data_IF_980618902454
#
_entry.id   IF_980618902454
#
_cell.length_a   1.000
_cell.length_b   1.000
_cell.length_c   1.000
_cell.angle_alpha   90.00
_cell.angle_beta   90.00
_cell.angle_gamma   90.00
#
_symmetry.space_group_name_H-M   'P 1'
#
loop_
_entity.id
_entity.type
_entity.pdbx_description
1 polymer ?
#
# COMPACT_ATOMS: atom_id res chain seq x y z
N UNK A 1 13.26 25.41 -28.38
CA UNK A 1 12.50 26.40 -28.47
C UNK A 1 12.84 26.45 -26.42
N UNK A 2 13.77 27.07 -25.78
CA UNK A 2 13.93 27.40 -24.63
C UNK A 2 12.56 27.72 -23.69
N UNK A 3 12.17 27.60 -22.68
CA UNK A 3 10.53 28.07 -22.37
C UNK A 3 11.08 29.71 -22.17
N UNK A 4 12.06 29.99 -21.51
CA UNK A 4 12.21 31.56 -21.41
C UNK A 4 12.55 31.98 -22.70
N UNK A 5 12.43 31.53 -24.02
CA UNK A 5 11.88 32.07 -25.09
C UNK A 5 10.77 32.40 -25.59
N UNK A 6 9.78 30.92 -24.71
CA UNK A 6 8.52 30.68 -25.16
C UNK A 6 7.56 32.01 -24.50
N UNK A 7 8.35 32.14 -23.13
CA UNK A 7 7.45 32.88 -22.32
C UNK A 7 7.75 34.65 -22.48
N UNK A 8 8.73 34.78 -22.85
CA UNK A 8 9.60 36.18 -23.31
C UNK A 8 8.71 36.84 -24.76
N UNK A 9 8.24 35.88 -25.41
CA UNK A 9 7.20 36.25 -26.41
C UNK A 9 5.73 36.26 -26.22
N UNK A 10 5.44 35.47 -25.25
CA UNK A 10 3.88 35.45 -24.87
C UNK A 10 4.08 37.06 -23.71
N UNK A 11 4.79 37.66 -23.31
CA UNK A 11 5.18 38.90 -22.58
C UNK A 11 4.99 39.38 -23.70
N UNK A 12 5.38 40.10 -24.53
CA UNK A 12 6.01 40.60 -25.60
C UNK A 12 4.59 41.16 -25.88
N UNK A 13 3.39 40.08 -26.27
CA UNK A 13 1.76 39.59 -27.21
C UNK A 13 0.97 40.46 -25.92
N UNK A 14 1.58 41.07 -24.33
CA UNK A 14 0.17 41.74 -23.47
C UNK A 14 0.12 40.55 -22.34
N UNK A 15 0.83 39.77 -22.35
CA UNK A 15 -0.13 39.05 -21.13
C UNK A 15 0.99 38.98 -20.03
N UNK A 16 0.29 39.30 -18.92
CA UNK A 16 1.54 39.82 -17.37
C UNK A 16 1.69 39.12 -16.62
N UNK A 17 0.67 37.99 -16.34
CA UNK A 17 0.05 36.94 -15.62
C UNK A 17 0.36 35.69 -15.98
N UNK A 18 1.62 34.68 -16.48
CA UNK A 18 1.66 34.06 -16.48
C UNK A 18 2.58 32.76 -15.77
N UNK A 19 1.52 31.75 -15.88
CA UNK A 19 2.36 30.46 -15.62
C UNK A 19 2.55 29.49 -16.61
N UNK A 20 3.70 28.42 -16.27
CA UNK A 20 4.60 28.23 -17.34
C UNK A 20 5.24 26.28 -17.07
N UNK A 21 4.67 25.37 -17.53
CA UNK A 21 5.37 23.78 -17.02
C UNK A 21 6.09 23.00 -17.95
N UNK A 22 6.87 22.86 -17.80
CA UNK A 22 7.47 21.68 -18.82
C UNK A 22 7.09 19.87 -18.72
N UNK A 23 6.97 19.31 -19.26
CA UNK A 23 6.44 18.10 -18.99
C UNK A 23 7.54 17.21 -19.96
N UNK A 24 8.90 16.69 -19.31
CA UNK A 24 9.77 16.05 -19.84
C UNK A 24 9.60 14.63 -19.69
N UNK A 25 9.96 13.83 -20.76
CA UNK A 25 10.26 12.24 -20.79
C UNK A 25 11.75 11.90 -20.50
N UNK A 26 12.27 11.32 -18.96
CA UNK A 26 13.43 11.24 -19.17
C UNK A 26 13.21 9.70 -19.19
N UNK A 27 14.61 8.96 -19.03
CA UNK A 27 14.66 7.53 -18.77
C UNK A 27 15.57 7.47 -17.73
N UNK A 28 15.63 6.73 -16.79
CA UNK A 28 16.62 6.19 -16.03
C UNK A 28 16.55 4.27 -16.35
N UNK A 29 18.05 4.10 -16.15
CA UNK A 29 18.58 2.75 -16.45
C UNK A 29 18.89 2.37 -14.95
N UNK A 30 19.08 1.17 -14.76
CA UNK A 30 20.10 0.32 -13.84
C UNK A 30 19.45 -1.17 -13.60
N UNK A 31 21.00 -1.59 -13.65
CA UNK A 31 21.39 -3.35 -13.83
C UNK A 31 21.56 -4.20 -12.29
N UNK A 32 20.18 -4.91 -12.12
CA UNK A 32 20.46 -6.17 -11.33
C UNK A 32 21.42 -7.32 -11.60
N UNK A 33 21.71 -7.66 -10.44
CA UNK A 33 22.75 -9.30 -10.99
C UNK A 33 21.57 -10.45 -9.78
N UNK A 34 20.87 -11.11 -10.16
CA UNK A 34 20.26 -12.26 -9.36
C UNK A 34 21.26 -13.48 -8.97
N UNK A 35 21.94 -14.31 -8.55
CA UNK A 35 22.42 -15.18 -8.27
C UNK A 35 21.98 -16.07 -7.35
N UNK A 36 21.01 -17.17 -8.37
CA UNK A 36 21.05 -18.37 -7.55
C UNK A 36 21.99 -19.79 -7.33
N UNK A 37 22.18 -19.57 -5.88
CA UNK A 37 22.96 -20.89 -5.55
C UNK A 37 22.46 -22.07 -5.64
N UNK A 38 23.09 -23.08 -5.86
CA UNK A 38 22.50 -24.32 -5.90
C UNK A 38 21.33 -24.62 -6.51
N UNK A 39 21.06 -23.98 -7.58
CA UNK A 39 20.15 -24.67 -8.82
C UNK A 39 20.05 -25.90 -8.88
N UNK A 40 20.31 -27.05 -8.91
CA UNK A 40 20.63 -28.08 -9.23
C UNK A 40 19.36 -28.50 -7.99
N UNK A 41 19.61 -27.79 -6.75
CA UNK A 41 18.65 -28.75 -5.44
C UNK A 41 17.12 -27.55 -5.68
N UNK A 42 17.49 -26.61 -5.84
CA UNK A 42 16.50 -25.84 -6.41
C UNK A 42 15.40 -25.93 -7.27
N UNK A 43 15.96 -26.51 -8.33
CA UNK A 43 14.86 -27.22 -9.51
C UNK A 43 14.46 -28.41 -9.28
N UNK A 44 14.59 -29.55 -8.00
CA UNK A 44 14.60 -30.68 -8.02
C UNK A 44 13.06 -30.05 -6.61
N UNK A 45 13.33 -29.20 -5.91
CA UNK A 45 12.12 -28.72 -4.86
C UNK A 45 11.13 -28.25 -5.32
N UNK A 46 11.66 -27.61 -5.75
CA UNK A 46 10.07 -26.63 -6.85
C UNK A 46 9.75 -27.09 -8.07
N UNK A 47 8.00 -27.64 -7.45
CA UNK A 47 7.46 -27.86 -9.12
C UNK A 47 7.19 -26.79 -9.93
N UNK A 48 6.43 -27.60 -11.46
CA UNK A 48 6.00 -26.67 -11.88
C UNK A 48 5.21 -25.24 -11.42
N UNK A 49 5.05 -24.32 -12.08
CA UNK A 49 4.25 -23.08 -11.07
C UNK A 49 4.95 -22.45 -9.83
N UNK A 50 5.97 -23.08 -9.37
CA UNK A 50 6.36 -22.74 -8.32
C UNK A 50 7.45 -22.10 -8.90
N UNK A 51 8.25 -20.70 -7.83
CA UNK A 51 8.87 -19.59 -7.89
C UNK A 51 9.73 -19.00 -6.80
N UNK A 52 10.83 -18.90 -6.71
CA UNK A 52 11.63 -18.48 -6.40
C UNK A 52 11.38 -16.83 -6.51
N UNK A 53 11.88 -15.80 -5.71
CA UNK A 53 11.42 -14.50 -5.80
C UNK A 53 13.43 -13.49 -5.30
N UNK A 54 13.95 -12.65 -5.98
CA UNK A 54 15.11 -12.15 -5.95
C UNK A 54 14.67 -10.98 -4.57
N UNK A 55 15.57 -10.76 -3.69
CA UNK A 55 15.81 -9.46 -3.41
C UNK A 55 15.40 -7.97 -3.92
N UNK A 56 14.48 -6.81 -3.20
CA UNK A 56 14.09 -5.79 -3.90
C UNK A 56 14.90 -5.04 -4.38
N UNK A 57 15.14 -4.48 -5.84
CA UNK A 57 15.81 -3.34 -6.16
C UNK A 57 15.05 -2.21 -6.89
N UNK A 58 15.76 -1.32 -7.06
CA UNK A 58 14.76 -0.26 -6.89
C UNK A 58 15.53 0.80 -8.56
N UNK A 59 14.92 0.88 -9.01
CA UNK A 59 14.84 1.69 -10.66
C UNK A 59 13.55 2.66 -10.78
N UNK A 60 14.30 3.92 -11.47
CA UNK A 60 12.84 4.99 -12.07
C UNK A 60 12.26 5.29 -10.54
N UNK A 61 12.59 4.94 -9.39
CA UNK A 61 11.60 5.64 -8.26
C UNK A 61 10.52 4.63 -8.08
N UNK A 62 10.78 3.04 -8.70
CA UNK A 62 9.68 1.86 -8.46
C UNK A 62 10.57 0.33 -7.97
N UNK A 63 9.97 0.14 -7.14
CA UNK A 63 10.24 -1.14 -6.92
C UNK A 63 10.57 -2.39 -7.55
N UNK A 64 11.38 -3.09 -7.52
CA UNK A 64 11.00 -4.71 -8.95
C UNK A 64 11.63 -5.91 -7.82
N UNK A 65 10.72 -6.76 -8.45
CA UNK A 65 11.89 -8.27 -8.18
C UNK A 65 11.21 -8.82 -9.45
N UNK A 66 12.61 -9.90 -9.23
CA UNK A 66 12.80 -10.91 -10.44
C UNK A 66 12.13 -12.08 -10.32
N UNK A 67 10.76 -13.18 -10.38
CA UNK A 67 10.46 -14.31 -10.16
C UNK A 67 10.78 -15.42 -11.43
N UNK A 68 11.48 -15.82 -10.67
CA UNK A 68 12.73 -17.28 -11.32
C UNK A 68 11.22 -19.13 -11.14
N UNK A 69 10.79 -19.37 -12.22
CA UNK A 69 10.22 -20.49 -12.06
C UNK A 69 11.45 -21.61 -12.56
N UNK A 70 12.47 -22.53 -12.22
CA UNK A 70 13.38 -23.03 -12.68
C UNK A 70 12.47 -24.68 -13.62
N UNK A 71 11.30 -24.32 -13.59
CA UNK A 71 10.47 -25.76 -14.15
C UNK A 71 9.61 -25.57 -14.68
N UNK A 72 9.13 -24.20 -15.17
CA UNK A 72 7.90 -23.35 -15.88
C UNK A 72 6.92 -22.69 -15.14
N UNK A 73 6.39 -21.81 -15.33
CA UNK A 73 5.54 -20.99 -14.49
C UNK A 73 3.93 -21.65 -14.87
N UNK A 74 3.86 -22.58 -16.00
CA UNK A 74 2.61 -22.59 -16.02
C UNK A 74 3.21 -24.85 -16.48
N UNK A 75 2.05 -25.35 -16.42
CA UNK A 75 2.54 -27.08 -16.97
C UNK A 75 2.77 -27.35 -17.99
N UNK A 76 2.17 -25.90 -19.43
CA UNK A 76 2.52 -25.87 -20.27
C UNK A 76 3.62 -25.52 -20.93
N UNK A 77 4.52 -24.91 -19.97
CA UNK A 77 6.01 -24.60 -19.80
C UNK A 77 6.53 -25.34 -19.34
N UNK A 78 6.63 -26.70 -18.99
CA UNK A 78 7.31 -27.50 -18.16
C UNK A 78 8.68 -28.06 -19.02
N UNK A 79 9.56 -27.86 -18.68
CA UNK A 79 10.79 -28.23 -19.45
C UNK A 79 11.49 -26.96 -19.76
N UNK A 80 11.03 -25.85 -19.10
CA UNK A 80 11.44 -24.60 -19.77
C UNK A 80 12.09 -23.51 -17.86
N UNK A 81 12.74 -22.49 -18.38
CA UNK A 81 13.12 -21.71 -17.69
C UNK A 81 12.45 -20.60 -17.51
N UNK A 82 11.51 -20.09 -16.87
CA UNK A 82 10.78 -18.91 -16.35
C UNK A 82 11.04 -17.68 -16.06
N UNK A 83 11.11 -16.86 -16.76
CA UNK A 83 11.61 -15.23 -15.41
C UNK A 83 10.67 -14.41 -15.80
N UNK A 84 10.45 -13.14 -14.90
CA UNK A 84 9.00 -12.26 -14.90
C UNK A 84 9.56 -11.43 -13.59
N UNK A 85 10.14 -9.98 -14.39
CA UNK A 85 10.12 -8.98 -13.91
C UNK A 85 8.40 -8.38 -12.88
N UNK A 86 8.92 -8.05 -11.98
CA UNK A 86 7.03 -7.62 -11.08
C UNK A 86 7.24 -6.49 -10.83
N UNK A 87 6.50 -5.53 -10.78
CA UNK A 87 6.48 -4.56 -10.29
C UNK A 87 6.09 -4.09 -8.44
N UNK A 88 7.14 -4.47 -7.96
CA UNK A 88 6.67 -4.88 -6.15
C UNK A 88 5.94 -3.76 -5.80
N UNK A 89 6.38 -2.07 -6.31
CA UNK A 89 5.88 -0.68 -5.53
C UNK A 89 4.29 -0.48 -6.34
N UNK A 90 3.72 -0.95 -7.14
CA UNK A 90 2.87 -0.47 -7.48
C UNK A 90 1.71 0.57 -6.93
N UNK A 91 1.22 0.03 -6.02
CA UNK A 91 0.41 0.59 -5.04
C UNK A 91 0.73 1.93 -4.78
N UNK A 92 2.13 1.78 -4.18
CA UNK A 92 3.09 3.45 -3.70
C UNK A 92 3.44 4.62 -5.03
N UNK A 93 3.85 3.34 -6.59
CA UNK A 93 4.46 4.30 -6.89
C UNK A 93 3.57 4.80 -8.28
N UNK A 94 2.46 4.32 -8.39
CA UNK A 94 1.53 4.13 -9.48
C UNK A 94 1.64 3.74 -10.65
N UNK A 95 1.40 3.37 -12.14
CA UNK A 95 1.73 2.41 -13.02
C UNK A 95 2.99 3.04 -13.31
N UNK A 96 3.63 2.55 -14.24
CA UNK A 96 4.95 2.50 -14.83
C UNK A 96 5.24 1.94 -16.22
N UNK A 97 6.15 2.46 -17.30
CA UNK A 97 6.83 1.56 -18.25
C UNK A 97 8.21 1.37 -18.09
N UNK A 98 8.98 0.57 -18.85
CA UNK A 98 10.13 0.06 -18.21
C UNK A 98 10.56 -1.00 -20.05
N UNK A 99 11.37 -0.31 -20.47
CA UNK A 99 11.74 -1.48 -21.35
C UNK A 99 12.90 -2.21 -20.55
N UNK A 100 12.38 -3.76 -20.35
CA UNK A 100 12.94 -5.01 -19.41
C UNK A 100 14.06 -5.83 -20.26
N UNK A 101 15.24 -6.01 -20.13
CA UNK A 101 16.34 -6.96 -20.50
C UNK A 101 16.59 -8.23 -20.00
N UNK A 102 16.69 -9.38 -19.77
CA UNK A 102 17.34 -10.47 -19.16
C UNK A 102 18.34 -11.31 -19.77
N UNK A 103 19.16 -11.59 -19.03
CA UNK A 103 20.36 -12.45 -19.54
C UNK A 103 20.68 -13.15 -18.54
N UNK A 104 21.37 -14.31 -19.39
CA UNK A 104 21.72 -15.28 -18.44
C UNK A 104 23.66 -14.87 -18.82
N UNK A 105 24.09 -15.09 -17.64
CA UNK A 105 25.79 -14.53 -17.49
C UNK A 105 26.44 -16.24 -17.51
N UNK A 106 27.73 -16.24 -18.51
CA UNK A 106 28.68 -17.13 -18.45
C UNK A 106 29.77 -17.44 -17.45
N UNK A 107 30.32 -18.39 -17.47
CA UNK A 107 31.29 -18.13 -16.37
C UNK A 107 32.59 -17.17 -16.67
N UNK A 108 32.43 -16.19 -17.30
CA UNK A 108 33.27 -14.99 -17.61
C UNK A 108 32.48 -13.63 -17.01
N UNK A 109 31.03 -14.14 -17.38
CA UNK A 109 30.54 -13.01 -16.66
C UNK A 109 29.76 -12.09 -17.96
N UNK A 110 29.83 -13.08 -19.07
CA UNK A 110 29.23 -12.28 -19.79
C UNK A 110 27.89 -12.42 -20.28
N UNK A 111 26.56 -12.23 -21.14
CA UNK A 111 25.47 -12.17 -21.76
C UNK A 111 25.95 -13.05 -22.62
N UNK A 112 25.11 -14.45 -22.04
CA UNK A 112 25.10 -15.61 -23.32
C UNK A 112 23.74 -16.21 -23.83
N UNK A 113 22.50 -15.75 -22.92
CA UNK A 113 21.40 -15.35 -23.73
C UNK A 113 20.33 -14.54 -23.53
N UNK A 114 20.05 -13.79 -24.31
CA UNK A 114 19.60 -12.33 -23.28
C UNK A 114 18.08 -12.30 -24.66
N UNK A 115 17.48 -11.57 -23.90
CA UNK A 115 16.14 -11.81 -24.51
C UNK A 115 15.64 -10.13 -23.69
N UNK A 116 15.12 -9.35 -24.56
CA UNK A 116 14.65 -7.95 -24.41
C UNK A 116 13.33 -7.60 -24.84
N UNK A 117 12.33 -6.85 -23.77
CA UNK A 117 11.31 -6.78 -24.27
C UNK A 117 11.23 -4.94 -24.07
N UNK A 118 11.14 -4.15 -24.96
CA UNK A 118 10.27 -2.50 -25.07
C UNK A 118 9.36 -2.54 -24.57
N UNK A 119 9.55 -1.40 -24.29
CA UNK A 119 8.51 -0.74 -23.20
C UNK A 119 7.35 -1.24 -22.99
N UNK A 120 7.19 -1.85 -21.86
CA UNK A 120 5.95 -2.83 -21.45
C UNK A 120 5.41 -1.85 -19.89
N UNK A 121 4.10 -1.87 -20.12
CA UNK A 121 3.09 -0.75 -19.12
C UNK A 121 3.10 -1.61 -18.10
N UNK A 122 3.19 -2.13 -16.54
CA UNK A 122 2.62 -2.69 -15.37
C UNK A 122 2.29 -2.02 -14.97
N UNK A 123 0.72 -1.92 -14.73
CA UNK A 123 -0.60 -1.92 -13.89
C UNK A 123 -1.53 -2.44 -13.67
N UNK A 124 -2.48 -2.00 -13.28
CA UNK A 124 -3.15 -3.11 -13.03
C UNK A 124 -4.46 -3.11 -14.32
N UNK A 125 -4.60 -3.13 -15.01
CA UNK A 125 -4.81 -3.01 -15.88
C UNK A 125 -4.32 -4.02 -17.49
N UNK A 126 -3.19 -4.23 -17.20
CA UNK A 126 -2.59 -5.25 -18.60
C UNK A 126 -2.02 -6.55 -16.87
N UNK A 127 -0.96 -5.95 -16.39
CA UNK A 127 -0.28 -7.04 -15.32
C UNK A 127 0.58 -5.98 -14.54
N UNK A 128 0.95 -6.21 -13.59
CA UNK A 128 1.86 -6.27 -12.24
C UNK A 128 3.04 -6.88 -12.18
N UNK A 129 3.07 -8.23 -13.50
CA UNK A 129 4.59 -8.48 -13.67
C UNK A 129 4.18 -9.02 -15.46
N UNK A 130 5.34 -9.17 -15.80
CA UNK A 130 5.79 -9.28 -17.12
C UNK A 130 6.92 -9.87 -17.17
N UNK A 131 7.42 -11.49 -18.14
CA UNK A 131 8.33 -12.16 -18.20
C UNK A 131 8.07 -13.03 -19.29
N UNK A 132 8.92 -14.04 -19.69
CA UNK A 132 9.28 -14.97 -20.96
C UNK A 132 8.90 -16.02 -19.91
N UNK A 133 7.77 -16.96 -20.61
CA UNK A 133 7.11 -18.26 -20.05
C UNK A 133 8.43 -19.18 -20.59
N UNK A 134 8.89 -19.18 -21.81
CA UNK A 134 9.75 -20.12 -21.96
C UNK A 134 11.38 -19.14 -22.34
N UNK A 135 11.53 -19.00 -21.42
CA UNK A 135 13.33 -17.76 -21.29
C UNK A 135 13.67 -18.71 -22.20
N UNK A 136 14.30 -19.94 -21.65
CA UNK A 136 15.21 -21.05 -22.16
C UNK A 136 14.99 -22.41 -21.77
N UNK A 137 15.12 -23.36 -22.77
CA UNK A 137 14.52 -24.75 -22.16
C UNK A 137 15.30 -25.15 -21.37
N UNK A 138 15.37 -26.27 -20.53
CA UNK A 138 16.19 -27.04 -19.90
C UNK A 138 17.35 -28.04 -21.02
N UNK A 139 16.80 -28.42 -22.16
CA UNK A 139 17.63 -28.83 -22.88
C UNK A 139 19.00 -28.29 -23.93
N UNK A 140 18.76 -26.86 -23.59
CA UNK A 140 19.32 -25.68 -24.57
C UNK A 140 20.36 -25.27 -23.24
N UNK A 141 19.57 -25.08 -21.78
CA UNK A 141 20.96 -24.66 -21.17
C UNK A 141 21.99 -25.29 -20.78
N UNK A 142 22.60 -24.68 -21.04
CA UNK A 142 24.23 -25.48 -21.34
C UNK A 142 24.49 -25.30 -19.85
N UNK A 143 25.11 -26.40 -19.08
CA UNK A 143 25.11 -26.68 -17.62
C UNK A 143 27.41 -26.33 -17.58
N UNK A 144 27.69 -26.49 -18.44
CA UNK A 144 28.99 -25.76 -18.79
C UNK A 144 29.54 -24.68 -18.86
N UNK A 145 28.68 -23.86 -19.33
CA UNK A 145 28.45 -22.89 -19.29
C UNK A 145 28.23 -21.53 -18.85
N UNK A 146 26.81 -22.01 -18.41
CA UNK A 146 25.61 -21.56 -17.53
C UNK A 146 25.94 -21.39 -15.89
N UNK A 147 26.91 -22.70 -15.57
CA UNK A 147 26.26 -23.16 -14.09
C UNK A 147 27.71 -23.14 -13.77
N UNK A 148 28.17 -21.88 -13.39
CA UNK A 148 29.63 -22.15 -12.06
C UNK A 148 29.37 -22.55 -10.66
N UNK A 149 29.86 -24.05 -10.35
CA UNK A 149 29.67 -23.94 -8.96
C UNK A 149 28.14 -24.36 -8.83
N UNK A 150 27.61 -24.77 -8.96
CA UNK A 150 26.11 -24.90 -9.03
C UNK A 150 25.43 -23.78 -9.56
N UNK A 151 25.39 -22.57 -9.37
CA UNK A 151 25.07 -21.30 -9.23
C UNK A 151 24.67 -21.02 -11.11
N UNK A 152 23.86 -20.43 -11.28
CA UNK A 152 22.98 -19.92 -11.99
C UNK A 152 23.02 -18.47 -11.98
N UNK A 153 23.61 -17.20 -12.86
CA UNK A 153 23.51 -15.52 -12.64
C UNK A 153 22.39 -15.14 -13.64
N UNK A 154 21.87 -14.25 -13.18
CA UNK A 154 20.79 -13.81 -14.62
C UNK A 154 21.27 -11.95 -13.69
N UNK A 155 21.61 -11.51 -15.66
CA UNK A 155 21.48 -10.03 -15.58
C UNK A 155 20.12 -9.51 -15.80
N UNK A 156 19.66 -8.39 -14.96
CA UNK A 156 18.34 -7.61 -15.50
C UNK A 156 18.51 -6.63 -15.74
N UNK A 157 18.70 -5.85 -16.99
CA UNK A 157 18.65 -4.29 -17.13
C UNK A 157 17.32 -3.94 -17.33
N UNK A 158 16.84 -2.80 -16.20
CA UNK A 158 15.80 -1.73 -16.40
C UNK A 158 15.91 -0.83 -16.43
N UNK A 159 15.13 0.25 -17.75
CA UNK A 159 14.69 1.06 -18.20
C UNK A 159 13.65 1.97 -17.93
N UNK A 160 13.83 2.78 -16.71
CA UNK A 160 12.05 2.98 -16.60
C UNK A 160 12.40 4.60 -17.36
N UNK A 161 10.78 4.65 -17.54
CA UNK A 161 10.65 6.21 -18.43
C UNK A 161 10.11 7.16 -17.18
N UNK A 162 10.48 8.17 -16.53
CA UNK A 162 9.98 8.91 -16.18
C UNK A 162 9.35 10.25 -16.56
N UNK A 163 8.05 10.44 -16.32
CA UNK A 163 7.75 12.01 -16.73
C UNK A 163 7.83 13.28 -15.79
N UNK A 164 8.83 13.82 -15.87
CA UNK A 164 9.35 15.04 -14.86
C UNK A 164 8.23 16.13 -15.11
N UNK A 165 7.28 16.91 -14.35
CA UNK A 165 6.71 18.06 -14.34
C UNK A 165 7.61 19.39 -13.75
N UNK A 166 8.59 20.44 -14.29
CA UNK A 166 8.79 21.07 -13.78
C UNK A 166 8.23 22.44 -13.90
N UNK A 167 8.15 23.38 -13.25
CA UNK A 167 7.27 24.27 -12.42
C UNK A 167 8.36 25.73 -12.63
N UNK A 168 8.41 26.38 -13.58
CA UNK A 168 9.32 27.55 -13.96
C UNK A 168 8.58 28.74 -13.36
N UNK A 169 8.94 29.01 -12.29
CA UNK A 169 8.54 30.32 -11.22
C UNK A 169 9.49 30.84 -11.10
N UNK A 170 10.41 31.74 -11.81
CA UNK A 170 11.91 32.86 -11.49
C UNK A 170 11.54 33.52 -10.32
N UNK A 171 11.44 33.45 -9.14
CA UNK A 171 11.59 34.04 -7.94
C UNK A 171 12.79 34.26 -7.21
N UNK A 172 12.89 35.23 -6.84
CA UNK A 172 14.59 36.27 -6.54
C UNK A 172 15.42 35.65 -5.22
N UNK A 173 16.41 35.69 -5.12
CA UNK A 173 17.38 35.36 -4.26
C UNK A 173 16.85 35.16 -3.10
N UNK A 174 18.15 34.21 -2.01
CA UNK A 174 17.86 33.45 -0.79
C UNK A 174 17.63 33.86 0.44
N UNK A 175 16.64 33.27 1.14
CA UNK A 175 17.02 33.19 2.58
C UNK A 175 16.62 34.55 4.04
N UNK A 176 16.09 33.74 4.89
CA UNK A 176 16.42 32.60 6.18
C UNK A 176 15.83 31.86 6.79
N UNK A 177 16.45 31.15 7.59
CA UNK A 177 15.45 30.10 8.73
C UNK A 177 14.74 28.77 8.48
N UNK A 178 14.85 27.52 8.07
CA UNK A 178 14.16 26.60 8.05
C UNK A 178 13.93 26.20 9.75
N UNK A 179 12.24 26.15 10.03
CA UNK A 179 12.27 25.36 10.75
C UNK A 179 11.62 23.66 9.96
N UNK A 180 12.51 22.67 10.64
CA UNK A 180 12.49 21.14 9.76
C UNK A 180 10.95 21.16 10.55
N UNK A 181 10.22 20.21 9.23
CA UNK A 181 8.79 19.72 9.65
C UNK A 181 8.91 18.57 10.83
N UNK A 182 8.11 18.59 11.65
CA UNK A 182 8.08 17.62 12.95
C UNK A 182 8.03 15.97 12.74
N UNK A 183 7.59 16.14 11.05
CA UNK A 183 7.22 14.54 10.44
C UNK A 183 8.27 14.35 9.21
N UNK A 184 8.83 13.24 9.21
CA UNK A 184 9.67 12.57 8.32
C UNK A 184 8.55 12.46 6.56
N UNK A 185 8.18 13.99 6.48
CA UNK A 185 7.94 14.11 5.28
C UNK A 185 8.87 14.49 4.03
N UNK A 186 8.74 13.37 3.34
CA UNK A 186 9.89 13.44 1.97
C UNK A 186 9.03 13.55 0.67
N UNK A 187 9.49 14.51 0.27
CA UNK A 187 8.96 14.67 -0.96
C UNK A 187 8.62 16.25 -1.64
N UNK A 188 8.85 16.83 -2.53
CA UNK A 188 8.70 17.96 -3.25
C UNK A 188 7.32 18.64 -2.36
N UNK A 189 6.15 18.22 -2.87
CA UNK A 189 4.87 18.94 -2.16
C UNK A 189 4.45 18.57 -0.74
N UNK A 190 5.12 18.09 -0.04
CA UNK A 190 4.70 18.02 0.89
C UNK A 190 6.08 18.95 1.89
N UNK A 191 7.21 19.17 1.51
CA UNK A 191 7.62 20.38 1.77
C UNK A 191 7.49 21.64 0.98
N UNK A 192 6.56 21.94 -0.24
CA UNK A 192 5.79 22.80 -0.47
C UNK A 192 4.92 23.38 0.69
N UNK A 193 3.92 22.31 0.62
CA UNK A 193 2.84 22.20 1.99
C UNK A 193 3.40 23.04 3.03
N UNK A 194 4.76 22.34 3.54
CA UNK A 194 5.50 23.29 4.89
C UNK A 194 6.40 24.51 5.01
N UNK A 195 6.70 24.47 3.91
CA UNK A 195 7.61 25.68 3.51
C UNK A 195 7.30 27.32 2.95
N UNK A 196 5.57 27.11 2.47
CA UNK A 196 5.29 27.67 2.03
C UNK A 196 4.12 28.86 2.68
N UNK A 197 3.38 28.31 3.72
CA UNK A 197 2.72 29.13 4.49
C UNK A 197 3.02 29.16 6.09
N UNK A 198 3.18 30.08 6.59
CA UNK A 198 2.55 30.59 8.36
C UNK A 198 2.35 29.07 9.33
N UNK A 199 2.30 28.33 9.52
CA UNK A 199 1.71 27.19 10.93
C UNK A 199 1.05 28.56 11.31
N UNK A 200 -0.31 27.88 11.24
CA UNK A 200 -1.78 28.77 11.95
C UNK A 200 -2.15 28.24 13.06
N UNK A 201 -1.67 26.89 13.22
CA UNK A 201 -2.67 25.76 14.24
C UNK A 201 -1.04 25.19 14.80
N UNK A 202 -1.10 24.95 16.59
CA UNK A 202 -0.48 24.25 17.30
C UNK A 202 -1.35 23.37 17.90
N UNK A 203 -0.92 22.08 17.48
CA UNK A 203 -1.67 20.53 18.19
C UNK A 203 -1.03 20.41 19.69
N UNK A 204 -1.55 20.35 20.81
CA UNK A 204 -0.96 19.75 21.98
C UNK A 204 -1.63 18.28 22.03
N UNK A 205 -0.85 17.20 22.02
CA UNK A 205 -0.97 15.73 22.48
C UNK A 205 0.00 15.10 22.78
N UNK A 206 -0.19 14.23 23.98
CA UNK A 206 0.87 13.36 24.71
C UNK A 206 2.10 14.31 25.03
N UNK A 207 2.12 15.48 25.27
CA UNK A 207 2.75 16.26 26.16
C UNK A 207 3.90 16.74 24.77
N UNK A 208 3.60 16.98 23.52
CA UNK A 208 4.04 16.86 22.48
C UNK A 208 3.64 18.14 21.54
N UNK A 209 3.91 19.21 21.30
CA UNK A 209 3.25 20.45 20.25
C UNK A 209 3.73 19.97 18.47
N UNK A 210 3.28 19.50 18.25
CA UNK A 210 2.76 19.54 16.35
C UNK A 210 2.36 20.75 15.62
N UNK A 211 3.01 21.51 14.81
CA UNK A 211 2.74 22.53 14.16
C UNK A 211 1.94 21.89 12.95
N UNK A 212 0.74 22.62 13.17
CA UNK A 212 -0.01 22.27 11.75
C UNK A 212 -1.11 23.41 10.91
N UNK A 213 -1.80 22.97 9.80
CA UNK A 213 -2.10 24.00 9.03
C UNK A 213 -3.79 23.60 9.45
N UNK A 214 -4.71 24.94 10.26
CA UNK A 214 -6.26 25.10 10.03
C UNK A 214 -6.65 24.34 8.55
N UNK A 215 -6.71 24.91 7.06
CA UNK A 215 -7.66 24.77 5.94
C UNK A 215 -7.70 23.28 6.16
N UNK A 216 -6.35 22.73 6.51
CA UNK A 216 -6.15 21.31 5.77
C UNK A 216 -6.54 20.25 6.86
N UNK A 217 -6.74 20.72 7.89
CA UNK A 217 -7.50 20.19 9.29
C UNK A 217 -9.12 19.94 8.96
N UNK A 218 -8.93 21.46 8.90
CA UNK A 218 -10.92 21.69 8.44
C UNK A 218 -11.42 20.78 7.08
N UNK A 219 -10.80 20.81 5.99
CA UNK A 219 -10.89 20.64 4.70
C UNK A 219 -11.27 18.81 5.32
N UNK A 220 -10.20 17.62 6.03
CA UNK A 220 -9.52 16.30 6.29
C UNK A 220 -10.74 16.06 6.98
N UNK A 221 -11.47 16.67 8.25
CA UNK A 221 -12.53 16.56 8.97
C UNK A 221 -13.67 17.36 9.43
N UNK A 222 -14.28 16.98 9.29
CA UNK A 222 -15.76 17.68 10.24
C UNK A 222 -15.23 17.89 11.68
N UNK A 223 -14.84 17.44 12.37
CA UNK A 223 -14.20 17.40 13.67
C UNK A 223 -13.66 18.62 13.78
N UNK A 224 -12.14 18.75 13.27
CA UNK A 224 -11.32 19.69 13.01
C UNK A 224 -12.40 20.93 12.93
N UNK A 225 -12.79 20.65 11.58
CA UNK A 225 -13.75 22.26 11.35
C UNK A 225 -14.73 22.68 12.68
N UNK A 226 -15.10 21.91 13.37
CA UNK A 226 -16.33 22.07 14.21
C UNK A 226 -15.08 22.49 15.30
N UNK A 227 -14.37 22.13 15.72
CA UNK A 227 -13.33 22.38 17.08
C UNK A 227 -12.26 23.18 17.13
N UNK A 228 -11.92 23.34 15.47
CA UNK A 228 -11.04 24.72 15.32
C UNK A 228 -11.64 26.15 14.77
N UNK A 229 -13.47 26.19 14.83
CA UNK A 229 -14.69 27.05 14.69
C UNK A 229 -14.35 27.80 16.26
N UNK A 230 -14.57 26.46 17.00
CA UNK A 230 -15.24 26.78 18.46
C UNK A 230 -13.79 27.60 19.35
N UNK A 231 -12.26 26.95 18.83
CA UNK A 231 -11.35 27.70 19.47
C UNK A 231 -11.61 29.00 19.15
N UNK A 232 -11.67 29.42 17.77
CA UNK A 232 -11.82 31.03 17.31
C UNK A 232 -12.76 31.93 17.53
N UNK A 233 -13.45 30.98 18.49
CA UNK A 233 -14.91 31.76 18.80
C UNK A 233 -14.89 32.62 20.28
N UNK A 234 -13.89 31.44 21.37
CA UNK A 234 -13.42 31.61 22.71
C UNK A 234 -12.05 32.73 22.59
N UNK A 235 -11.25 32.84 21.87
CA UNK A 235 -9.89 33.98 21.85
C UNK A 235 -10.54 35.22 21.84
N UNK A 236 -12.07 35.36 21.16
CA UNK A 236 -12.48 37.09 21.19
C UNK A 236 -13.12 37.43 22.36
N UNK A 237 -13.13 36.54 23.82
CA UNK A 237 -13.75 37.03 25.04
C UNK A 237 -12.88 37.35 25.83
N UNK A 238 -11.52 37.49 26.26
CA UNK A 238 -10.67 38.03 27.43
C UNK A 238 -9.53 37.22 27.15
N UNK A 239 -8.55 39.03 27.23
CA UNK A 239 -7.17 38.74 27.19
C UNK A 239 -5.90 38.98 26.22
N UNK A 240 -5.50 39.74 26.33
CA UNK A 240 -4.81 40.01 24.87
C UNK A 240 -3.46 39.05 25.44
N UNK A 241 -3.53 38.14 23.48
CA UNK A 241 -2.65 37.47 23.08
C UNK A 241 -2.57 37.99 21.80
N UNK A 242 -1.18 38.73 21.23
CA UNK A 242 -1.33 38.73 19.78
C UNK A 242 -1.11 37.60 18.61
N UNK A 243 -1.52 36.81 19.28
CA UNK A 243 -0.79 35.55 18.37
C UNK A 243 -2.07 35.34 17.29
N UNK A 244 -2.01 35.25 16.27
CA UNK A 244 -2.67 34.86 15.40
C UNK A 244 -2.54 33.03 15.29
N UNK A 245 -2.34 32.42 16.08
CA UNK A 245 -2.39 30.70 16.10
C UNK A 245 -3.27 30.50 17.05
N UNK A 246 -3.91 29.39 16.88
CA UNK A 246 -5.19 28.50 17.41
C UNK A 246 -4.20 27.30 18.03
N UNK A 247 -4.87 27.40 19.03
CA UNK A 247 -3.82 26.07 20.12
C UNK A 247 -4.83 25.18 20.19
N UNK A 248 -5.00 23.85 19.73
CA UNK A 248 -5.66 22.33 19.65
C UNK A 248 -5.15 21.69 20.67
N UNK A 249 -5.90 21.11 21.56
CA UNK A 249 -5.31 20.12 22.72
C UNK A 249 -6.03 18.41 22.30
N UNK A 250 -4.95 17.92 22.44
CA UNK A 250 -5.76 16.45 21.90
C UNK A 250 -5.08 15.31 23.30
N UNK A 251 -6.28 15.39 24.30
CA UNK A 251 -5.87 14.68 25.66
C UNK A 251 -5.82 12.97 25.92
N UNK A 252 -6.68 12.56 24.54
CA UNK A 252 -6.86 11.15 24.60
C UNK A 252 -6.43 10.53 23.60
N UNK A 253 -5.37 10.94 23.42
CA UNK A 253 -4.31 10.14 22.10
C UNK A 253 -3.16 10.34 22.32
N UNK A 254 -2.44 8.98 22.13
CA UNK A 254 -0.73 8.91 22.47
C UNK A 254 -0.57 10.07 20.94
N UNK A 255 1.06 10.07 21.11
CA UNK A 255 1.68 11.26 20.33
C UNK A 255 1.56 10.68 18.79
N UNK A 256 2.24 9.35 18.79
CA UNK A 256 2.77 8.63 17.88
C UNK A 256 1.52 8.30 16.97
N UNK A 257 -0.02 8.28 17.40
CA UNK A 257 -1.25 7.67 16.64
C UNK A 257 -1.50 9.12 16.18
N UNK A 258 -1.48 10.09 17.29
CA UNK A 258 -1.86 11.26 16.28
C UNK A 258 -0.91 11.82 14.76
N UNK A 259 0.11 11.61 15.35
CA UNK A 259 1.46 11.97 14.26
C UNK A 259 1.19 10.76 12.78
N UNK A 260 0.72 9.47 13.13
CA UNK A 260 -0.18 8.49 11.49
C UNK A 260 -1.32 9.31 11.43
N UNK A 261 -2.27 10.16 11.78
CA UNK A 261 -3.74 10.51 11.53
C UNK A 261 -3.15 11.80 10.77
N UNK A 262 -2.28 13.04 11.36
CA UNK A 262 -1.94 13.96 10.56
C UNK A 262 -1.00 13.25 9.06
N UNK A 263 -0.27 12.41 9.16
CA UNK A 263 0.62 11.88 8.29
C UNK A 263 -0.99 11.42 7.26
N UNK A 264 -1.90 10.80 7.26
CA UNK A 264 -3.09 10.47 6.53
C UNK A 264 -3.56 11.74 5.88
N UNK A 265 -3.89 12.95 7.30
CA UNK A 265 -4.33 14.13 6.72
C UNK A 265 -3.73 14.87 5.47
N UNK A 266 -2.41 14.50 5.87
CA UNK A 266 -1.58 15.26 4.57
C UNK A 266 -1.01 14.28 3.74
N UNK A 267 -0.93 13.38 3.32
CA UNK A 267 -0.52 12.31 2.29
C UNK A 267 -1.12 11.22 2.03
N UNK A 268 -2.46 11.30 1.96
CA UNK A 268 -3.50 10.74 2.19
C UNK A 268 -3.48 8.63 2.44
N UNK A 269 -2.52 8.70 3.00
CA UNK A 269 -1.86 7.55 3.50
C UNK A 269 -1.48 7.27 5.02
N UNK A 270 -1.50 6.29 5.97
CA UNK A 270 -0.86 5.89 7.10
C UNK A 270 0.12 5.79 7.41
N UNK A 271 1.22 5.53 7.82
CA UNK A 271 2.77 5.28 7.94
C UNK A 271 2.21 3.51 8.14
N UNK A 272 3.45 3.24 6.87
CA UNK A 272 3.67 1.74 6.34
C UNK A 272 4.49 0.98 6.89
N UNK A 273 4.67 -0.20 7.77
CA UNK A 273 3.92 -0.95 8.12
C UNK A 273 2.57 -0.73 8.91
N UNK A 274 1.34 -0.94 9.08
CA UNK A 274 0.29 -1.18 10.04
C UNK A 274 0.55 -2.44 11.19
N UNK A 275 1.33 -1.93 11.85
CA UNK A 275 0.80 -3.47 13.26
C UNK A 275 -0.10 -3.30 13.47
N UNK A 276 -0.68 -4.43 14.11
CA UNK A 276 -1.56 -4.48 14.77
C UNK A 276 -2.48 -3.70 16.03
N UNK A 277 -1.48 -3.64 16.77
CA UNK A 277 -1.52 -2.51 18.09
C UNK A 277 -1.78 -0.69 17.33
N UNK A 278 -1.43 -0.83 16.29
CA UNK A 278 -1.40 0.77 15.84
C UNK A 278 -2.34 0.62 14.98
N UNK A 279 -2.77 -0.18 14.38
CA UNK A 279 -4.16 -0.30 12.99
C UNK A 279 -5.27 -0.03 14.49
N UNK A 280 -5.52 -0.99 15.25
CA UNK A 280 -6.38 -1.11 16.34
C UNK A 280 -7.11 0.77 17.00
N UNK A 281 -5.51 1.37 17.42
CA UNK A 281 -5.47 2.96 17.86
C UNK A 281 -5.72 3.56 17.01
N UNK A 282 -5.10 2.98 15.71
CA UNK A 282 -6.11 4.17 14.43
C UNK A 282 -6.83 4.36 13.92
N UNK A 283 -7.60 3.16 13.69
CA UNK A 283 -8.89 2.98 13.97
C UNK A 283 -10.36 3.42 15.14
N UNK A 284 -10.19 3.45 16.08
CA UNK A 284 -10.36 4.40 17.26
C UNK A 284 -10.11 6.03 16.67
N UNK A 285 -9.13 6.23 15.90
CA UNK A 285 -8.89 7.86 15.76
C UNK A 285 -9.55 8.22 14.55
N UNK A 286 -9.16 7.25 14.03
CA UNK A 286 -10.35 7.42 12.46
C UNK A 286 -11.92 8.06 12.54
N UNK A 287 -12.46 6.85 13.29
CA UNK A 287 -13.53 6.74 13.85
C UNK A 287 -13.97 8.67 14.84
N UNK A 288 -13.16 8.60 15.30
CA UNK A 288 -13.23 9.75 16.61
C UNK A 288 -12.82 10.90 15.15
N UNK A 289 -12.13 11.31 14.37
CA UNK A 289 -12.41 12.38 13.78
C UNK A 289 -12.69 12.14 12.34
N UNK A 290 -14.00 11.23 12.27
CA UNK A 290 -14.59 11.15 11.41
C UNK A 290 -14.31 10.82 9.78
N UNK A 291 -12.86 10.00 9.74
CA UNK A 291 -11.90 9.83 8.44
C UNK A 291 -12.38 8.42 8.16
N UNK A 292 -13.09 8.37 7.23
CA UNK A 292 -13.76 7.27 6.49
C UNK A 292 -13.00 6.44 5.96
N UNK A 293 -12.05 7.24 5.10
CA UNK A 293 -10.94 6.04 4.37
C UNK A 293 -10.25 5.65 5.05
N UNK A 294 -9.73 6.40 6.17
CA UNK A 294 -8.78 5.71 7.15
C UNK A 294 -9.34 4.46 7.62
N UNK A 295 -10.14 4.86 8.12
CA UNK A 295 -11.13 3.26 8.51
C UNK A 295 -10.98 2.40 7.90
N UNK A 296 -11.09 2.28 6.55
CA UNK A 296 -11.10 1.33 5.82
C UNK A 296 -9.96 0.92 5.76
N UNK A 297 -8.82 1.53 5.42
CA UNK A 297 -7.75 1.16 5.42
C UNK A 297 -7.29 0.58 6.89
N UNK A 298 -7.41 0.63 7.81
CA UNK A 298 -7.32 0.09 9.38
C UNK A 298 -7.85 -1.07 9.48
N UNK A 299 -9.54 -1.19 8.90
CA UNK A 299 -9.89 -2.38 8.84
C UNK A 299 -9.19 -3.43 7.82
N UNK A 300 -9.08 -2.87 6.77
CA UNK A 300 -7.93 -3.94 6.01
C UNK A 300 -6.78 -4.23 6.89
N UNK A 301 -5.86 -3.42 7.44
CA UNK A 301 -4.74 -4.40 7.90
C UNK A 301 -4.96 -4.97 9.16
N UNK A 302 -6.36 -4.67 10.11
CA UNK A 302 -6.51 -6.09 11.43
C UNK A 302 -7.52 -7.01 10.26
N UNK A 303 -7.71 -7.06 9.56
CA UNK A 303 -7.98 -8.42 8.46
C UNK A 303 -6.50 -9.19 8.58
N UNK A 304 -6.15 -9.18 8.00
CA UNK A 304 -4.69 -9.87 7.77
C UNK A 304 -4.36 -10.29 9.40
N UNK A 305 -4.44 -10.00 10.56
CA UNK A 305 -4.13 -10.54 11.76
C UNK A 305 -5.40 -10.83 12.58
N UNK A 306 -6.65 -11.29 11.74
CA UNK A 306 -7.42 -12.24 12.51
C UNK A 306 -7.70 -13.91 12.45
N UNK A 307 -7.17 -14.42 13.69
CA UNK A 307 -7.56 -15.83 14.15
C UNK A 307 -8.65 -16.21 14.77
N UNK A 308 -8.66 -17.35 15.28
CA UNK A 308 -9.63 -18.01 16.02
C UNK A 308 -9.85 -17.43 17.39
N UNK A 309 -8.30 -16.85 17.94
CA UNK A 309 -7.93 -16.24 19.39
C UNK A 309 -8.79 -14.35 19.14
N UNK A 310 -8.40 -14.17 17.89
CA UNK A 310 -8.36 -12.72 18.10
C UNK A 310 -9.89 -12.21 17.37
N UNK A 311 -10.52 -13.01 16.97
CA UNK A 311 -11.90 -12.63 15.90
C UNK A 311 -12.81 -12.06 17.05
N UNK A 312 -12.98 -12.35 18.48
CA UNK A 312 -13.63 -12.08 19.50
C UNK A 312 -13.46 -10.52 19.50
N UNK A 313 -12.48 -10.03 19.73
CA UNK A 313 -11.96 -8.72 19.95
C UNK A 313 -12.16 -8.08 18.91
N UNK A 314 -11.67 -8.69 17.27
CA UNK A 314 -11.73 -7.60 16.28
C UNK A 314 -12.99 -7.62 16.49
N UNK A 315 -13.85 -8.65 16.33
CA UNK A 315 -14.93 -8.23 15.91
C UNK A 315 -16.01 -7.28 17.66
N UNK A 316 -15.34 -6.73 18.37
CA UNK A 316 -15.92 -6.58 19.52
C UNK A 316 -15.83 -4.81 19.23
N UNK A 317 -14.72 -4.81 18.56
CA UNK A 317 -13.98 -3.28 17.81
C UNK A 317 -14.49 -2.61 16.72
N UNK A 318 -15.39 -3.95 15.92
CA UNK A 318 -16.13 -3.70 14.79
C UNK A 318 -17.24 -2.98 15.38
N UNK A 319 -18.04 -3.66 16.12
CA UNK A 319 -18.95 -2.95 16.63
C UNK A 319 -19.00 -1.53 17.13
N UNK A 320 -18.06 -1.73 18.43
CA UNK A 320 -18.15 -0.38 18.86
C UNK A 320 -17.82 0.94 17.85
N UNK A 321 -17.18 0.54 17.02
CA UNK A 321 -16.69 1.30 16.13
C UNK A 321 -17.70 1.78 14.41
N UNK A 322 -18.54 1.18 14.61
CA UNK A 322 -19.30 0.60 13.17
C UNK A 322 -18.56 0.48 12.14
N UNK A 323 -17.32 -0.38 12.31
CA UNK A 323 -16.75 -0.62 11.35
C UNK A 323 -17.28 -1.94 10.39
N UNK A 324 -18.08 -1.64 9.54
CA UNK A 324 -18.72 -2.76 8.69
C UNK A 324 -17.97 -3.95 8.13
N UNK A 325 -17.08 -3.54 6.89
CA UNK A 325 -16.28 -3.99 6.27
C UNK A 325 -15.41 -5.83 7.56
N UNK A 326 -14.66 -5.27 8.47
CA UNK A 326 -14.36 -6.25 9.17
C UNK A 326 -15.42 -6.50 10.27
N UNK A 327 -16.11 -6.16 10.54
CA UNK A 327 -17.63 -6.82 11.09
C UNK A 327 -18.08 -8.45 10.32
N UNK A 328 -18.24 -7.79 8.80
CA UNK A 328 -18.58 -8.81 8.07
C UNK A 328 -18.19 -10.05 8.10
N UNK A 329 -16.57 -9.84 7.59
CA UNK A 329 -15.42 -10.35 7.13
C UNK A 329 -15.33 -11.63 8.95
N UNK A 330 -15.33 -10.84 10.00
CA UNK A 330 -15.37 -11.66 11.19
C UNK A 330 -16.44 -12.51 11.35
N UNK A 331 -17.81 -11.75 11.03
CA UNK A 331 -19.39 -12.98 10.89
C UNK A 331 -18.95 -13.57 10.00
N UNK A 332 -18.27 -14.02 8.78
CA UNK A 332 -18.19 -14.51 8.06
C UNK A 332 -17.10 -15.78 7.96
N UNK A 333 -16.13 -15.36 8.92
CA UNK A 333 -14.62 -16.06 9.43
C UNK A 333 -15.46 -17.36 10.36
N UNK A 334 -16.29 -16.47 11.26
CA UNK A 334 -17.10 -17.31 12.46
C UNK A 334 -17.88 -18.63 11.49
N UNK A 335 -18.53 -18.23 10.33
CA UNK A 335 -19.24 -18.95 9.75
C UNK A 335 -19.01 -19.80 8.87
N UNK A 336 -17.53 -20.12 9.03
CA UNK A 336 -17.10 -21.05 8.27
C UNK A 336 -16.76 -22.60 8.73
N UNK A 337 -17.10 -23.86 8.38
CA UNK A 337 -17.33 -24.91 8.62
C UNK A 337 -16.16 -25.39 9.85
N UNK A 338 -16.13 -25.75 11.18
CA UNK A 338 -15.76 -26.53 11.95
C UNK A 338 -15.36 -25.03 12.71
N UNK A 339 -15.04 -23.40 12.29
CA UNK A 339 -14.49 -22.59 13.39
C UNK A 339 -15.05 -21.77 14.38
N UNK A 340 -16.81 -22.21 14.09
CA UNK A 340 -17.89 -21.91 15.27
C UNK A 340 -17.82 -22.79 16.39
N UNK A 341 -17.47 -23.95 15.85
CA UNK A 341 -17.24 -25.07 16.73
C UNK A 341 -16.46 -24.75 17.91
N UNK A 342 -14.82 -24.76 16.94
CA UNK A 342 -14.06 -24.18 17.54
C UNK A 342 -13.70 -23.25 18.65
N UNK A 343 -14.09 -21.89 17.94
CA UNK A 343 -14.47 -20.92 18.87
C UNK A 343 -15.12 -20.91 20.14
N UNK A 344 -16.79 -21.99 19.76
CA UNK A 344 -17.42 -22.36 21.48
C UNK A 344 -16.40 -22.86 21.83
N UNK A 345 -15.88 -23.66 21.84
CA UNK A 345 -15.07 -24.30 22.52
C UNK A 345 -13.92 -23.83 23.35
N UNK A 346 -13.77 -22.57 22.60
CA UNK A 346 -12.83 -21.55 23.07
C UNK A 346 -13.78 -20.85 24.28
N UNK A 347 -12.54 -20.37 25.30
CA UNK A 347 -13.69 -19.31 26.32
C UNK A 347 -13.93 -18.43 26.06
N UNK A 348 -13.94 -17.72 24.80
CA UNK A 348 -13.75 -16.42 24.37
C UNK A 348 -15.56 -15.88 23.57
N UNK A 349 -16.28 -17.16 23.92
CA UNK A 349 -17.78 -17.29 23.60
C UNK A 349 -18.46 -16.40 24.85
N UNK A 350 -17.86 -16.00 25.46
CA UNK A 350 -18.65 -15.43 26.60
C UNK A 350 -18.43 -13.77 26.60
N UNK A 351 -17.21 -13.50 25.88
CA UNK A 351 -17.32 -11.96 25.27
C UNK A 351 -17.72 -11.73 24.16
N UNK A 352 -18.33 -12.37 23.12
CA UNK A 352 -19.19 -12.26 22.15
C UNK A 352 -20.74 -12.28 22.72
N UNK A 353 -21.06 -12.63 23.69
CA UNK A 353 -22.54 -12.59 24.23
C UNK A 353 -22.43 -11.37 25.30
N UNK A 354 -21.73 -10.97 25.39
CA UNK A 354 -21.76 -9.22 26.42
C UNK A 354 -20.77 -8.58 25.25
N UNK A 355 -20.27 -8.58 24.25
CA UNK A 355 -19.80 -7.57 23.62
C UNK A 355 -20.70 -7.26 22.30
N UNK A 356 -21.02 -8.43 21.28
CA UNK A 356 -21.74 -8.59 20.22
C UNK A 356 -23.40 -9.31 19.88
N UNK A 357 -24.09 -8.80 20.55
CA UNK A 357 -25.78 -9.53 20.63
C UNK A 357 -25.97 -9.25 19.42
N UNK A 358 -25.63 -8.33 18.62
CA UNK A 358 -25.97 -8.34 16.99
C UNK A 358 -25.46 -9.38 16.22
N UNK A 359 -24.36 -9.64 16.28
CA UNK A 359 -23.41 -10.94 15.39
C UNK A 359 -23.82 -12.06 16.00
N UNK A 360 -23.78 -12.22 16.92
CA UNK A 360 -24.50 -13.41 17.71
C UNK A 360 -26.02 -13.74 16.56
N UNK A 361 -26.95 -12.90 17.02
CA UNK A 361 -28.19 -13.32 16.50
C UNK A 361 -27.74 -13.76 14.89
N UNK A 362 -27.29 -13.12 14.26
CA UNK A 362 -26.65 -12.74 12.97
C UNK A 362 -26.06 -14.51 12.76
N UNK A 363 -25.40 -15.05 13.48
CA UNK A 363 -25.02 -16.51 13.35
C UNK A 363 -25.49 -17.21 13.97
N UNK A 364 -26.47 -16.97 14.41
CA UNK A 364 -28.02 -18.11 15.09
C UNK A 364 -28.41 -18.05 13.44
N UNK A 365 -28.88 -17.41 13.39
CA UNK A 365 -30.21 -16.91 11.82
C UNK A 365 -28.97 -18.06 11.00
N UNK A 366 -27.74 -17.98 10.57
CA UNK A 366 -27.12 -18.21 9.15
C UNK A 366 -26.98 -20.21 9.72
N UNK A 367 -26.88 -20.62 10.80
CA UNK A 367 -26.86 -21.81 11.24
C UNK A 367 -28.21 -22.46 10.84
N UNK A 368 -29.44 -21.96 11.01
CA UNK A 368 -30.57 -22.46 10.82
C UNK A 368 -30.88 -22.22 9.92
N UNK A 369 -30.32 -21.18 8.72
CA UNK A 369 -30.59 -21.40 7.34
C UNK A 369 -29.55 -22.65 6.86
N UNK A 370 -28.58 -22.78 7.62
CA UNK A 370 -27.88 -24.01 6.51
C UNK A 370 -28.05 -25.25 7.27
N UNK A 371 -29.12 -25.82 8.39
CA UNK A 371 -29.82 -26.65 8.77
C UNK A 371 -31.00 -27.15 8.06
N UNK A 372 -31.79 -26.18 7.76
CA UNK A 372 -32.70 -26.26 6.24
C UNK A 372 -32.72 -26.65 5.14
N UNK A 373 -31.28 -26.03 4.78
CA UNK A 373 -31.13 -26.01 3.28
C UNK A 373 -30.13 -27.93 3.49
N UNK A 374 -29.62 -28.20 4.23
CA UNK A 374 -29.48 -29.66 4.93
C UNK A 374 -30.50 -30.47 4.82
N UNK A 375 -31.74 -30.34 5.20
CA UNK A 375 -32.54 -31.14 5.29
C UNK A 375 -33.47 -31.12 4.38
N UNK A 376 -33.39 -30.56 3.68
CA UNK A 376 -34.28 -30.06 2.28
C UNK A 376 -33.43 -30.46 1.44
N UNK A 377 -32.12 -30.69 1.16
CA UNK A 377 -30.99 -31.78 0.19
C UNK A 377 -31.10 -33.03 0.59
N UNK A 378 -31.38 -33.52 2.06
CA UNK A 378 -31.50 -34.75 2.45
C UNK A 378 -32.83 -34.90 2.27
N UNK A 379 -33.80 -34.51 1.46
CA UNK A 379 -35.37 -34.83 1.40
C UNK A 379 -35.37 -35.10 0.43
N UNK A 380 -34.70 -34.24 -0.37
CA UNK A 380 -34.57 -34.55 -2.31
C UNK A 380 -34.07 -35.83 -2.68
N UNK A 381 -32.76 -35.89 -2.11
CA UNK A 381 -31.98 -37.35 -2.04
C UNK A 381 -33.18 -38.48 -1.48
N UNK A 382 -33.50 -38.26 -0.51
CA UNK A 382 -34.26 -39.70 -0.02
C UNK A 382 -35.60 -40.26 -0.75
N UNK A 383 -36.03 -38.61 -2.17
CA UNK A 383 -37.23 -39.08 -2.73
C UNK A 383 -36.57 -39.50 -3.91
N UNK A 384 -35.63 -39.41 -4.52
CA UNK A 384 -35.04 -39.79 -5.58
C UNK A 384 -34.34 -41.21 -5.57
N UNK A 385 -33.90 -41.43 -4.19
CA UNK A 385 -33.79 -43.01 -3.80
C UNK A 385 -35.12 -44.18 -3.67
N UNK A 386 -36.49 -43.44 -3.36
CA UNK A 386 -37.44 -44.37 -3.54
C UNK A 386 -38.26 -44.26 -4.58
N UNK A 387 -37.53 -43.81 -5.51
CA UNK A 387 -38.25 -44.25 -6.91
C UNK A 387 -37.44 -44.40 -8.26
N UNK A 388 -36.78 -45.49 -7.55
CA UNK A 388 -36.33 -46.92 -8.39
C UNK A 388 -36.24 -48.46 -7.63
#
# INVERSE_FOLDING_TARGET
>A
MSMGAVLSAVRAAGRQQLSASIVAARQVSASHVLRIDGYSRISKILATGQATRSGTFSVGGHDWHILHYPNGCFEQHKGSLSFFLEHASHAKTGDTTAKVELSILDHASKPSHTQTKADYRFSNATSLNWGWRDFIKHEDLDVEKHLKDDCLTILCDVTVTVLDTEDHSEAAAPEPTVVEPPFGMRGQLAEFIWNKKEVDVHIEVGGETLPAHRRILEAASPVFKAHLSLASATTGRGGGCNSNTALLRVDDMDAEVFKALLQFIYLDSPPRPLEKTMAERLLVAADRYELEKLKLICEAALLQHVDLSSVAAALALAERHHCSVLRTACVQFLSSPGNLEAFMASGDFAQLKTGCPSALLELLVKKMMRQEKGMSTMHRISRACSSH
#
